data_IF_486049229713
#
_entry.id   IF_486049229713
#
_cell.length_a   1.000
_cell.length_b   1.000
_cell.length_c   1.000
_cell.angle_alpha   90.00
_cell.angle_beta   90.00
_cell.angle_gamma   90.00
#
_symmetry.space_group_name_H-M   'P 1'
#
loop_
_entity.id
_entity.type
_entity.pdbx_description
1 polymer ?
#
# COMPACT_ATOMS: atom_id res chain seq x y z
N UNK A 1 -5.31 14.52 21.75
CA UNK A 1 -4.53 13.99 20.95
C UNK A 1 -3.76 13.26 21.29
N UNK A 2 -3.83 11.77 20.65
CA UNK A 2 -2.50 11.12 20.43
C UNK A 2 -1.30 11.84 19.59
N UNK A 3 -0.21 12.19 20.02
CA UNK A 3 0.68 12.74 19.15
C UNK A 3 1.18 11.41 18.33
N UNK A 4 0.80 11.22 17.15
CA UNK A 4 1.05 10.18 16.18
C UNK A 4 2.74 10.18 15.68
N UNK A 5 3.40 9.62 15.73
CA UNK A 5 5.02 10.10 15.35
C UNK A 5 5.23 9.41 13.91
N UNK A 6 4.74 8.01 13.13
CA UNK A 6 4.95 7.05 12.66
C UNK A 6 3.42 7.18 12.14
N UNK A 7 3.31 6.28 10.62
CA UNK A 7 2.14 6.65 10.02
C UNK A 7 1.84 5.28 10.78
N UNK A 8 2.21 4.52 10.70
CA UNK A 8 1.64 3.14 11.22
C UNK A 8 0.55 3.23 12.52
N UNK A 9 0.90 4.26 13.43
CA UNK A 9 0.33 4.89 14.43
C UNK A 9 -0.92 5.34 14.43
N UNK A 10 -1.10 5.43 12.88
CA UNK A 10 -2.99 5.56 12.25
C UNK A 10 -3.66 4.33 13.22
N UNK A 11 -3.14 3.04 13.22
CA UNK A 11 -3.95 1.88 13.70
C UNK A 11 -4.34 1.98 14.93
N UNK A 12 -3.43 2.38 16.28
CA UNK A 12 -4.10 2.63 17.18
C UNK A 12 -5.12 3.52 17.53
N UNK A 13 -5.40 4.43 16.89
CA UNK A 13 -6.17 5.64 16.62
C UNK A 13 -7.38 4.81 16.53
N UNK A 14 -7.51 3.96 15.40
CA UNK A 14 -8.29 3.38 14.53
C UNK A 14 -9.41 2.19 15.71
N UNK A 15 -8.15 1.48 15.93
CA UNK A 15 -8.61 0.45 17.15
C UNK A 15 -9.48 1.00 18.15
N UNK A 16 -9.21 2.34 19.13
CA UNK A 16 -9.51 2.78 19.12
C UNK A 16 -10.98 3.28 19.52
N UNK A 17 -10.93 4.14 18.09
CA UNK A 17 -12.17 5.33 17.48
C UNK A 17 -13.24 4.44 16.95
N UNK A 18 -12.89 3.06 15.99
CA UNK A 18 -13.47 2.72 14.77
C UNK A 18 -13.48 0.96 14.86
N UNK A 19 -13.09 0.35 16.27
CA UNK A 19 -12.88 -1.00 16.16
C UNK A 19 -13.42 -1.85 15.03
N UNK A 20 -14.62 -1.48 15.37
CA UNK A 20 -15.52 -2.58 14.34
C UNK A 20 -16.43 -2.42 12.84
N UNK A 21 -15.76 -0.37 13.13
CA UNK A 21 -16.45 -0.08 11.80
C UNK A 21 -16.08 -1.05 10.83
N UNK A 22 -16.17 -0.75 9.62
CA UNK A 22 -15.15 -0.80 7.79
C UNK A 22 -14.53 0.03 7.54
N UNK A 23 -13.14 -0.21 7.47
CA UNK A 23 -12.55 1.00 7.31
C UNK A 23 -11.65 0.84 5.72
N UNK A 24 -11.01 -1.02 5.47
CA UNK A 24 -10.89 -1.51 3.80
C UNK A 24 -11.80 -2.04 3.89
N UNK A 25 -12.28 -1.82 1.97
CA UNK A 25 -13.51 -2.54 1.51
C UNK A 25 -12.94 -2.63 -0.05
N UNK A 26 -13.16 -3.42 -0.51
CA UNK A 26 -12.66 -4.12 -2.17
C UNK A 26 -14.08 -5.20 -2.52
N UNK A 27 -14.08 -5.19 -3.62
CA UNK A 27 -15.21 -6.14 -4.27
C UNK A 27 -14.06 -7.55 -4.29
N UNK A 28 -15.24 -8.43 -3.75
CA UNK A 28 -14.85 -9.70 -3.63
C UNK A 28 -15.63 -10.85 -4.37
N UNK A 29 -15.85 -11.77 -5.67
CA UNK A 29 -17.08 -12.17 -5.94
C UNK A 29 -18.01 -11.10 -6.26
N UNK A 30 -17.77 -10.26 -6.76
CA UNK A 30 -18.75 -8.96 -7.29
C UNK A 30 -19.52 -8.37 -6.10
N UNK A 31 -19.43 -8.52 -4.89
CA UNK A 31 -19.88 -8.31 -3.39
C UNK A 31 -18.45 -6.91 -2.74
N UNK A 32 -19.08 -6.20 -2.29
CA UNK A 32 -18.22 -5.45 -1.66
C UNK A 32 -18.09 -5.89 0.22
N UNK A 33 -16.77 -6.45 0.05
CA UNK A 33 -15.99 -7.15 1.08
C UNK A 33 -15.52 -6.13 2.32
N UNK A 34 -15.89 -5.56 3.08
CA UNK A 34 -15.58 -4.98 4.38
C UNK A 34 -14.54 -5.41 5.24
N UNK A 35 -13.50 -4.64 5.51
CA UNK A 35 -12.49 -5.13 6.46
C UNK A 35 -12.52 -4.27 8.17
N UNK A 36 -12.63 -4.69 8.87
CA UNK A 36 -12.92 -3.51 9.79
C UNK A 36 -11.73 -3.29 10.44
N UNK A 37 -11.79 -2.13 11.39
CA UNK A 37 -10.21 -1.71 11.72
C UNK A 37 -9.32 -3.10 12.53
N UNK A 38 -10.22 -3.80 13.31
CA UNK A 38 -9.47 -5.10 14.11
C UNK A 38 -9.22 -6.13 12.72
N UNK A 39 -9.81 -6.31 12.31
CA UNK A 39 -9.02 -7.27 11.43
C UNK A 39 -8.09 -6.64 10.40
N UNK A 40 -7.95 -5.18 10.22
CA UNK A 40 -7.17 -4.78 9.37
C UNK A 40 -5.46 -4.95 10.24
N UNK A 41 -5.52 -4.78 11.84
CA UNK A 41 -4.76 -4.51 12.23
C UNK A 41 -4.05 -6.04 12.71
N UNK A 42 -5.48 -7.14 12.76
CA UNK A 42 -4.75 -8.76 13.36
C UNK A 42 -4.16 -9.41 12.07
N UNK A 43 -4.58 -8.77 10.61
CA UNK A 43 -3.78 -9.38 9.61
C UNK A 43 -2.32 -8.50 9.73
N UNK A 44 -2.47 -6.91 10.12
CA UNK A 44 -0.86 -6.45 9.68
C UNK A 44 -0.15 -6.82 11.13
N UNK A 45 -0.50 -7.45 12.20
CA UNK A 45 0.13 -8.30 12.82
C UNK A 45 0.79 -9.93 12.92
N UNK A 46 0.23 -9.98 11.74
CA UNK A 46 0.39 -11.71 11.14
C UNK A 46 1.44 -11.43 10.43
N UNK A 47 1.21 -10.53 9.08
CA UNK A 47 1.91 -10.13 8.42
C UNK A 47 3.43 -9.78 8.74
N UNK A 48 3.52 -8.94 9.59
CA UNK A 48 4.37 -8.66 10.12
C UNK A 48 5.28 -9.31 11.14
N UNK A 49 4.51 -10.43 11.93
CA UNK A 49 4.97 -11.89 12.70
C UNK A 49 5.87 -12.72 11.69
N UNK A 50 5.03 -12.79 10.05
CA UNK A 50 5.14 -13.90 9.08
C UNK A 50 6.58 -12.98 8.64
N UNK A 51 6.94 -11.68 8.21
CA UNK A 51 7.96 -11.41 7.26
C UNK A 51 8.79 -11.38 8.48
N UNK A 52 9.05 -11.55 9.65
CA UNK A 52 9.85 -11.97 10.67
C UNK A 52 10.27 -12.72 10.82
N UNK A 53 9.53 -14.34 10.65
CA UNK A 53 9.88 -15.83 10.48
C UNK A 53 10.44 -15.61 8.99
N UNK A 54 10.55 -15.24 8.13
CA UNK A 54 11.73 -14.87 6.64
C UNK A 54 12.87 -14.58 7.23
N UNK A 55 13.24 -13.90 8.11
CA UNK A 55 14.33 -12.83 8.50
C UNK A 55 14.44 -11.87 7.72
N UNK A 56 13.31 -11.42 7.70
CA UNK A 56 13.10 -9.94 7.60
C UNK A 56 13.93 -8.94 8.68
N UNK A 57 14.43 -8.43 8.36
CA UNK A 57 15.74 -7.39 9.30
C UNK A 57 15.78 -6.51 8.79
N UNK A 58 15.39 -5.67 10.57
CA UNK A 58 15.97 -4.05 10.46
C UNK A 58 17.40 -4.08 11.39
N UNK A 59 18.33 -4.66 11.39
CA UNK A 59 19.26 -4.39 12.17
C UNK A 59 19.74 -3.28 12.61
N UNK A 60 19.58 -2.74 12.23
CA UNK A 60 20.18 -1.16 12.73
C UNK A 60 18.77 -0.27 11.54
N UNK A 61 18.63 0.94 11.31
CA UNK A 61 18.19 2.11 11.29
C UNK A 61 18.73 2.67 9.91
N UNK A 62 19.57 2.22 9.25
CA UNK A 62 20.80 2.55 7.95
C UNK A 62 19.61 1.92 6.76
N UNK A 63 19.97 2.59 5.84
CA UNK A 63 19.35 1.68 4.41
C UNK A 63 20.17 0.48 4.48
N UNK A 64 21.00 0.61 3.80
CA UNK A 64 22.00 -0.27 3.46
C UNK A 64 21.09 -1.86 4.55
N UNK A 65 21.28 -1.84 6.15
CA UNK A 65 20.83 -2.64 6.50
C UNK A 65 18.99 -2.85 7.12
N UNK A 66 18.46 -2.37 6.06
CA UNK A 66 16.84 -2.56 6.49
C UNK A 66 16.82 -3.62 4.99
N UNK A 67 16.15 -4.67 5.50
CA UNK A 67 15.37 -5.25 4.11
C UNK A 67 14.38 -4.59 3.52
N UNK A 68 14.50 -4.61 2.29
CA UNK A 68 13.79 -4.19 1.37
C UNK A 68 12.30 -5.32 0.41
N UNK A 69 11.65 -4.78 0.61
CA UNK A 69 10.45 -5.44 0.22
C UNK A 69 9.80 -4.86 -1.15
N UNK A 70 9.42 -4.88 -2.53
CA UNK A 70 9.01 -4.81 -3.28
C UNK A 70 7.43 -4.86 -3.41
N UNK A 71 6.28 -3.95 -3.76
CA UNK A 71 5.45 -4.62 -4.04
C UNK A 71 4.50 -4.40 -5.05
N UNK A 72 3.80 -4.80 -6.56
CA UNK A 72 3.50 -4.98 -8.08
C UNK A 72 2.07 -5.21 -7.73
N UNK A 73 1.25 -4.03 -7.00
CA UNK A 73 0.03 -4.55 -7.35
C UNK A 73 -1.23 -3.58 -7.58
N UNK A 74 -2.31 -3.69 -8.05
CA UNK A 74 -3.11 -2.59 -8.11
C UNK A 74 -3.80 -2.17 -6.85
N UNK A 75 -4.57 -1.13 -6.42
CA UNK A 75 -5.04 -0.63 -5.15
C UNK A 75 -5.90 -1.99 -4.75
N UNK A 76 -5.80 -2.22 -3.47
CA UNK A 76 -6.37 -3.08 -2.56
C UNK A 76 -6.06 -3.37 -1.06
N UNK A 77 -6.99 -3.91 -0.28
CA UNK A 77 -6.61 -3.84 0.98
C UNK A 77 -5.10 -4.33 1.60
N UNK A 78 -4.94 -5.46 0.65
CA UNK A 78 -3.58 -6.22 0.93
C UNK A 78 -2.45 -5.20 0.99
N UNK A 79 -2.72 -4.26 -0.17
CA UNK A 79 -1.44 -3.11 -0.66
C UNK A 79 -1.48 -2.71 0.75
N UNK A 80 -2.13 -2.08 1.59
CA UNK A 80 -2.25 -1.12 2.30
C UNK A 80 -1.74 -1.81 3.97
N UNK A 81 -2.33 -3.23 4.33
CA UNK A 81 -1.79 -4.16 5.30
C UNK A 81 -0.56 -4.37 5.19
N UNK A 82 0.11 -4.83 4.16
CA UNK A 82 1.37 -5.19 3.61
C UNK A 82 2.29 -3.75 4.27
N UNK A 83 1.95 -2.43 3.49
CA UNK A 83 2.34 -1.34 3.26
C UNK A 83 2.86 -1.11 5.65
N UNK A 84 1.48 -1.23 5.79
CA UNK A 84 1.70 -0.97 7.49
C UNK A 84 2.62 -2.36 8.32
N UNK A 85 2.16 -3.99 7.68
CA UNK A 85 2.96 -4.35 8.58
C UNK A 85 5.01 -4.55 8.14
N UNK A 86 5.06 -4.18 7.16
CA UNK A 86 6.64 -3.46 6.33
C UNK A 86 7.10 -2.43 7.22
N UNK A 87 6.23 -1.24 7.61
CA UNK A 87 6.85 -0.22 8.55
C UNK A 87 6.93 -0.62 9.92
N UNK A 88 5.80 -1.43 10.34
CA UNK A 88 6.04 -2.02 11.94
C UNK A 88 7.14 -2.87 12.44
N UNK A 89 7.83 -3.10 11.36
CA UNK A 89 8.84 -4.42 11.96
C UNK A 89 10.34 -3.43 10.95
N UNK A 90 9.95 -2.23 10.64
CA UNK A 90 11.50 -1.29 10.44
C UNK A 90 11.96 -1.53 9.03
N UNK A 91 11.19 -2.65 8.49
CA UNK A 91 11.77 -3.01 7.03
C UNK A 91 11.22 -1.72 5.79
N UNK A 92 11.85 -1.65 4.84
CA UNK A 92 11.47 -0.51 3.72
C UNK A 92 10.48 -0.87 2.36
N UNK A 93 9.50 -0.34 2.40
CA UNK A 93 8.64 -0.66 1.06
C UNK A 93 8.61 -0.17 -0.07
N UNK A 94 9.28 -1.08 -1.16
CA UNK A 94 9.53 -0.45 -2.33
C UNK A 94 8.13 -0.33 -3.35
N UNK A 95 7.38 0.53 -3.73
CA UNK A 95 6.12 0.90 -4.44
C UNK A 95 6.66 0.24 -6.22
N UNK A 96 6.31 -0.54 -6.82
CA UNK A 96 6.39 -0.74 -8.68
C UNK A 96 5.45 -0.72 -8.66
N UNK A 97 4.86 0.32 -9.91
CA UNK A 97 3.93 0.06 -10.74
C UNK A 97 3.79 -1.24 -11.67
N UNK A 98 2.82 -1.94 -11.58
CA UNK A 98 2.46 -2.58 -11.90
C UNK A 98 2.56 -2.61 -14.33
N UNK A 99 2.86 -1.68 -14.71
CA UNK A 99 2.83 -1.56 -15.75
C UNK A 99 4.54 -0.91 -16.11
N UNK A 100 5.30 -1.57 -15.20
CA UNK A 100 7.07 -1.33 -15.33
C UNK A 100 7.24 -2.14 -16.66
N UNK A 101 8.40 -1.61 -16.93
CA UNK A 101 8.78 -2.48 -18.30
C UNK A 101 9.97 -3.43 -17.34
N UNK A 102 10.30 -4.49 -17.90
CA UNK A 102 10.73 -5.68 -17.79
C UNK A 102 12.86 -5.21 -16.91
N UNK A 103 13.07 -4.63 -17.99
CA UNK A 103 14.59 -3.49 -17.43
C UNK A 103 14.47 -2.86 -16.38
N UNK A 104 13.65 -1.95 -16.42
CA UNK A 104 13.21 -1.11 -15.12
C UNK A 104 12.95 -1.79 -13.68
N UNK A 105 12.19 -3.04 -13.87
CA UNK A 105 12.12 -3.98 -12.82
C UNK A 105 12.99 -4.56 -12.58
N UNK A 106 14.07 -5.10 -13.62
CA UNK A 106 15.49 -5.70 -12.90
C UNK A 106 16.17 -4.76 -12.07
N UNK A 107 16.09 -3.06 -13.04
CA UNK A 107 17.12 -2.63 -12.40
C UNK A 107 16.77 -2.38 -10.70
N UNK A 108 15.45 -1.99 -10.56
CA UNK A 108 14.85 -1.64 -9.22
C UNK A 108 15.09 -2.29 -7.97
N UNK A 109 14.99 -3.93 -8.39
CA UNK A 109 15.50 -4.93 -7.53
C UNK A 109 16.69 -5.26 -7.21
N UNK A 110 17.66 -4.43 -7.87
CA UNK A 110 19.32 -4.84 -7.79
C UNK A 110 19.53 -3.66 -6.78
N UNK A 111 19.00 -2.68 -7.55
CA UNK A 111 19.14 -1.14 -6.81
C UNK A 111 18.85 -1.12 -5.54
N UNK A 112 17.84 -1.58 -5.50
CA UNK A 112 17.07 -1.41 -3.99
C UNK A 112 17.55 -2.84 -2.79
N UNK A 113 18.35 -3.73 -3.38
CA UNK A 113 18.78 -4.89 -3.30
C UNK A 113 17.31 -5.43 -2.41
N UNK A 114 16.06 -5.67 -3.14
CA UNK A 114 15.00 -6.35 -3.13
C UNK A 114 14.88 -7.42 -2.17
N UNK A 115 14.42 -7.49 -1.09
CA UNK A 115 15.00 -9.53 -0.43
C UNK A 115 13.91 -10.25 -1.00
N UNK A 116 12.14 -9.55 -0.56
CA UNK A 116 10.83 -10.43 -0.63
C UNK A 116 10.47 -9.49 -2.06
N UNK A 117 9.31 -9.63 -2.79
CA UNK A 117 8.35 -9.18 -4.00
C UNK A 117 7.25 -10.07 -3.32
N UNK A 118 5.95 -9.08 -3.51
CA UNK A 118 4.30 -9.30 -3.29
C UNK A 118 3.97 -8.86 -4.74
N UNK A 119 3.16 -9.78 -5.54
CA UNK A 119 2.87 -9.70 -6.87
C UNK A 119 1.16 -9.68 -6.58
N UNK A 120 0.60 -8.81 -7.81
CA UNK A 120 -1.47 -8.98 -7.92
C UNK A 120 -1.59 -10.46 -8.39
N UNK A 121 -0.73 -10.75 -9.14
CA UNK A 121 -1.70 -12.01 -10.18
C UNK A 121 -0.55 -12.94 -10.73
N UNK A 122 -0.80 -13.65 -11.81
CA UNK A 122 0.07 -14.99 -12.45
C UNK A 122 1.12 -13.62 -14.21
N UNK A 123 0.40 -12.73 -14.54
CA UNK A 123 1.03 -11.83 -14.91
C UNK A 123 2.75 -11.50 -14.68
N UNK A 124 2.01 -10.64 -13.41
CA UNK A 124 3.13 -9.87 -12.54
C UNK A 124 3.81 -10.87 -12.08
N UNK A 125 3.70 -12.23 -11.82
CA UNK A 125 4.54 -13.25 -10.87
C UNK A 125 5.48 -13.68 -11.91
N UNK A 126 5.05 -13.92 -13.63
CA UNK A 126 5.86 -14.25 -14.68
C UNK A 126 6.81 -12.79 -15.03
N UNK A 127 6.43 -11.78 -14.70
CA UNK A 127 7.23 -10.63 -15.24
C UNK A 127 8.58 -10.43 -13.84
N UNK A 128 8.11 -11.03 -12.74
CA UNK A 128 9.38 -11.08 -11.61
C UNK A 128 10.02 -12.24 -12.21
N UNK A 129 9.85 -13.59 -12.58
CA UNK A 129 10.74 -14.44 -12.39
C UNK A 129 11.28 -14.47 -14.05
N UNK A 130 10.95 -13.63 -14.84
CA UNK A 130 11.76 -13.25 -16.20
C UNK A 130 13.12 -12.47 -15.64
N UNK A 131 13.12 -11.90 -14.92
CA UNK A 131 14.47 -11.19 -14.14
C UNK A 131 15.03 -12.32 -12.77
N UNK A 132 14.35 -12.96 -12.06
CA UNK A 132 14.41 -13.65 -11.17
C UNK A 132 16.50 -14.08 -10.91
N UNK A 133 16.78 -14.27 -12.02
CA UNK A 133 18.48 -15.02 -12.23
C UNK A 133 19.19 -13.66 -11.79
N UNK A 134 19.02 -12.61 -12.61
CA UNK A 134 19.60 -11.37 -12.68
C UNK A 134 19.54 -10.52 -11.23
N UNK A 135 18.13 -11.08 -10.16
CA UNK A 135 17.80 -10.39 -9.28
C UNK A 135 18.53 -11.34 -7.73
N UNK A 136 19.61 -11.65 -7.50
CA UNK A 136 19.99 -12.77 -6.51
C UNK A 136 19.38 -12.25 -5.24
N UNK A 137 19.33 -10.84 -4.99
CA UNK A 137 18.94 -10.42 -3.57
C UNK A 137 17.17 -11.17 -3.24
N UNK A 138 16.78 -11.15 -4.22
CA UNK A 138 15.17 -11.89 -3.70
C UNK A 138 15.20 -12.81 -3.97
N UNK A 139 14.70 -13.34 -2.92
CA UNK A 139 14.73 -14.81 -1.71
C UNK A 139 13.41 -15.54 -2.28
N UNK A 140 12.41 -14.65 -2.10
CA UNK A 140 11.00 -15.33 -2.81
C UNK A 140 10.23 -14.06 -2.84
N UNK A 141 8.76 -14.67 -3.92
CA UNK A 141 8.01 -14.15 -4.27
C UNK A 141 6.40 -14.54 -4.02
N UNK A 142 5.66 -13.82 -3.25
CA UNK A 142 4.14 -14.18 -2.72
C UNK A 142 3.28 -13.57 -3.82
N UNK A 143 2.07 -14.08 -4.14
CA UNK A 143 1.10 -13.41 -5.13
C UNK A 143 0.04 -13.61 -4.05
N UNK A 144 -0.81 -12.18 -3.96
CA UNK A 144 -2.30 -11.78 -3.79
C UNK A 144 -3.47 -12.73 -4.06
N UNK A 145 -2.69 -13.22 -5.02
CA UNK A 145 -3.81 -14.19 -6.26
C UNK A 145 -3.38 -15.77 -5.71
N UNK A 146 -4.20 -16.59 -6.09
CA UNK A 146 -4.17 -17.87 -6.29
C UNK A 146 -3.41 -18.09 -7.51
N UNK A 147 -1.65 -18.27 -7.57
CA UNK A 147 -1.16 -18.59 -8.44
C UNK A 147 -0.43 -20.07 -8.86
N UNK A 148 -0.31 -20.89 -9.35
CA UNK A 148 0.40 -22.22 -9.78
C UNK A 148 1.80 -21.85 -9.60
N UNK A 149 2.27 -22.38 -8.81
CA UNK A 149 4.45 -22.50 -8.80
C UNK A 149 4.61 -20.97 -7.76
N UNK A 150 4.07 -20.18 -7.32
CA UNK A 150 3.39 -19.00 -6.84
C UNK A 150 3.42 -19.24 -5.03
N UNK A 151 4.02 -18.87 -4.12
CA UNK A 151 3.67 -18.44 -2.50
C UNK A 151 2.37 -17.79 -2.61
N UNK A 152 1.88 -18.28 -1.48
CA UNK A 152 0.42 -17.36 -1.42
C UNK A 152 0.67 -16.54 -0.30
N UNK A 153 0.87 -15.31 -0.37
CA UNK A 153 0.53 -14.57 0.86
C UNK A 153 0.30 -14.29 2.04
N UNK A 154 -1.23 -15.44 2.27
CA UNK A 154 -1.88 -15.59 3.42
C UNK A 154 -1.03 -16.41 4.07
N UNK A 155 0.56 -17.46 3.27
CA UNK A 155 0.96 -18.19 4.11
C UNK A 155 1.52 -17.43 5.57
N UNK A 156 1.98 -16.29 5.37
CA UNK A 156 2.76 -15.52 6.49
C UNK A 156 1.49 -15.21 7.46
N UNK A 157 0.33 -15.17 7.04
CA UNK A 157 -0.72 -15.03 8.05
C UNK A 157 -0.39 -15.90 9.47
N UNK A 158 -0.03 -17.54 9.57
CA UNK A 158 0.49 -18.61 10.17
C UNK A 158 1.71 -18.78 9.95
N UNK A 159 2.66 -18.23 9.66
CA UNK A 159 4.08 -18.63 9.57
C UNK A 159 4.45 -17.99 11.17
N UNK A 160 4.13 -16.60 11.59
CA UNK A 160 4.71 -16.31 12.89
C UNK A 160 4.24 -16.69 13.79
N UNK A 161 5.65 -17.17 15.12
CA UNK A 161 5.22 -18.01 15.91
C UNK A 161 5.49 -16.63 17.44
N UNK A 162 5.12 -16.77 18.76
CA UNK A 162 4.63 -16.38 19.75
C UNK A 162 5.89 -15.39 20.32
N UNK A 163 7.26 -15.56 19.27
CA UNK A 163 8.01 -15.02 19.93
C UNK A 163 8.45 -13.64 18.66
N UNK A 164 7.82 -13.99 17.22
CA UNK A 164 7.76 -12.84 16.35
C UNK A 164 6.83 -12.29 16.64
N UNK A 165 6.31 -12.19 17.29
CA UNK A 165 4.69 -11.31 17.80
C UNK A 165 5.52 -10.04 18.99
N UNK A 166 6.28 -10.60 19.33
CA UNK A 166 6.66 -9.79 20.65
C UNK A 166 7.83 -9.05 19.89
N UNK A 167 8.90 -9.45 19.51
CA UNK A 167 9.64 -8.71 18.26
C UNK A 167 9.00 -7.39 17.66
N UNK A 168 7.67 -7.43 17.22
CA UNK A 168 6.99 -6.71 16.48
C UNK A 168 7.37 -5.43 17.41
N UNK A 169 6.64 -5.30 18.79
CA UNK A 169 6.54 -4.34 18.99
C UNK A 169 8.11 -3.74 19.75
N UNK A 170 9.20 -4.35 20.06
CA UNK A 170 10.45 -4.06 20.20
C UNK A 170 10.81 -3.59 19.02
N UNK A 171 10.60 -3.94 17.63
CA UNK A 171 10.91 -2.96 16.64
C UNK A 171 10.24 -1.94 16.79
N UNK A 172 9.13 -2.00 16.46
CA UNK A 172 8.69 -0.46 16.65
C UNK A 172 8.67 0.78 17.74
N UNK A 173 9.30 0.37 19.04
CA UNK A 173 9.93 1.31 19.57
C UNK A 173 10.83 2.10 19.11
N UNK A 174 12.00 1.20 18.37
CA UNK A 174 12.94 1.50 17.70
C UNK A 174 12.86 2.55 16.90
N UNK A 175 11.67 2.58 16.04
CA UNK A 175 11.61 3.43 14.65
C UNK A 175 11.08 4.84 15.23
N UNK A 176 11.79 5.60 14.92
CA UNK A 176 11.65 7.31 14.56
C UNK A 176 10.69 7.87 13.43
N UNK A 177 10.57 9.03 13.69
CA UNK A 177 9.93 10.24 12.73
C UNK A 177 10.74 10.14 11.79
N UNK A 178 11.64 9.99 11.56
CA UNK A 178 12.70 10.24 10.42
C UNK A 178 13.54 9.14 9.94
N UNK A 179 12.56 8.42 10.17
CA UNK A 179 13.43 7.34 9.85
C UNK A 179 12.68 6.90 8.20
N UNK A 180 13.45 6.16 7.11
CA UNK A 180 12.87 5.86 5.90
C UNK A 180 11.99 4.72 6.21
N UNK A 181 10.38 4.89 5.03
CA UNK A 181 9.33 3.81 5.53
C UNK A 181 9.50 3.16 3.91
N UNK A 182 9.84 4.17 2.84
CA UNK A 182 9.64 3.56 1.38
C UNK A 182 10.94 4.00 0.54
N UNK A 183 11.04 3.41 -0.48
CA UNK A 183 11.61 4.32 -1.58
C UNK A 183 10.96 4.17 -2.91
N UNK A 184 10.59 4.81 -3.59
CA UNK A 184 9.77 5.39 -5.00
C UNK A 184 11.03 5.62 -5.77
N UNK A 185 10.91 4.75 -6.85
CA UNK A 185 11.33 4.76 -7.97
C UNK A 185 10.91 5.37 -9.22
N UNK A 186 11.34 6.83 -9.64
CA UNK A 186 10.59 7.41 -10.26
C UNK A 186 11.69 7.72 -12.05
N UNK A 187 11.40 7.83 -12.82
CA UNK A 187 11.68 7.89 -14.51
C UNK A 187 12.79 9.06 -14.24
N UNK A 188 14.11 8.89 -13.83
CA UNK A 188 15.05 10.10 -13.83
C UNK A 188 15.08 10.77 -15.54
N UNK A 189 15.19 12.19 -15.39
CA UNK A 189 15.70 12.97 -16.66
C UNK A 189 17.08 12.14 -17.48
N UNK A 190 17.83 11.22 -16.51
CA UNK A 190 18.59 10.24 -17.46
C UNK A 190 18.37 9.19 -17.96
N UNK A 191 17.06 8.67 -18.07
CA UNK A 191 16.69 7.35 -18.53
C UNK A 191 17.06 6.71 -17.38
N UNK A 192 17.88 6.86 -16.59
CA UNK A 192 18.02 5.19 -15.37
C UNK A 192 16.65 6.00 -14.11
N UNK A 193 16.51 5.29 -13.54
CA UNK A 193 15.64 5.42 -12.84
C UNK A 193 16.15 5.57 -11.19
N UNK A 194 15.32 6.84 -10.45
CA UNK A 194 15.81 7.27 -9.26
C UNK A 194 15.09 6.72 -8.27
N UNK A 195 15.58 6.20 -7.08
CA UNK A 195 15.00 6.15 -5.45
C UNK A 195 14.77 7.05 -4.54
N UNK A 196 13.45 7.92 -4.97
CA UNK A 196 13.29 8.49 -3.52
C UNK A 196 12.98 7.67 -2.33
N UNK A 197 13.99 8.29 -1.07
CA UNK A 197 13.56 8.31 -0.57
C UNK A 197 12.99 8.93 0.83
N UNK A 198 11.77 8.29 0.75
CA UNK A 198 10.87 8.98 2.25
C UNK A 198 10.62 8.59 3.45
N UNK A 199 10.84 9.55 4.37
CA UNK A 199 10.87 9.38 6.04
C UNK A 199 9.41 9.36 6.05
N UNK A 200 9.08 9.02 7.65
CA UNK A 200 7.47 8.49 8.02
C UNK A 200 7.54 10.24 8.27
N UNK A 201 8.40 11.17 8.33
CA UNK A 201 8.27 12.79 8.87
C UNK A 201 8.04 13.06 7.76
N UNK A 202 8.22 13.08 6.25
CA UNK A 202 8.06 13.65 4.84
C UNK A 202 6.06 13.11 4.43
N UNK A 203 5.71 12.21 4.84
CA UNK A 203 4.52 12.05 4.57
C UNK A 203 3.51 12.24 5.94
N UNK A 204 3.76 12.73 7.34
CA UNK A 204 2.97 12.67 8.09
C UNK A 204 2.68 14.14 8.35
N UNK A 205 4.04 14.91 7.74
CA UNK A 205 3.63 16.22 7.66
C UNK A 205 2.47 17.03 6.62
N UNK A 206 2.75 16.56 6.06
CA UNK A 206 1.73 16.42 4.95
C UNK A 206 0.11 16.22 5.21
N UNK A 207 0.26 15.12 6.10
CA UNK A 207 -0.90 14.17 6.52
C UNK A 207 -1.77 15.12 7.57
N UNK A 208 -1.06 15.74 8.69
CA UNK A 208 -1.32 16.49 9.52
C UNK A 208 -1.68 17.73 9.17
N UNK A 209 -1.00 18.57 7.71
CA UNK A 209 -1.01 19.91 8.00
C UNK A 209 -2.93 19.11 6.69
N UNK A 210 -3.08 18.66 6.12
CA UNK A 210 -3.92 18.04 5.10
C UNK A 210 -5.48 17.94 6.03
N UNK A 211 -5.53 17.14 7.14
CA UNK A 211 -6.49 16.87 7.74
C UNK A 211 -7.43 18.14 8.28
N UNK A 212 -6.65 19.55 8.68
CA UNK A 212 -7.43 20.57 8.77
C UNK A 212 -8.70 20.72 7.68
N UNK A 213 -7.95 20.33 6.35
CA UNK A 213 -9.13 20.93 5.36
C UNK A 213 -10.21 19.59 5.09
N UNK A 214 -9.72 18.83 5.73
CA UNK A 214 -10.74 17.03 5.72
C UNK A 214 -12.05 17.99 6.55
N UNK A 215 -13.13 17.27 6.10
CA UNK A 215 -14.27 17.12 7.47
C UNK A 215 -14.19 16.04 8.54
N UNK A 216 -14.32 16.18 9.46
CA UNK A 216 -14.36 15.04 10.65
C UNK A 216 -14.86 13.54 10.10
N UNK A 217 -13.99 12.79 9.98
CA UNK A 217 -14.14 11.74 9.34
C UNK A 217 -14.80 10.49 9.94
N UNK A 218 -15.99 10.76 11.02
CA UNK A 218 -16.53 9.61 11.46
C UNK A 218 -17.74 9.43 10.68
N UNK A 219 -17.35 8.05 10.12
CA UNK A 219 -17.67 7.03 9.03
C UNK A 219 -17.73 7.55 7.90
N UNK A 220 -17.60 8.11 7.05
CA UNK A 220 -17.29 8.57 6.24
C UNK A 220 -16.20 7.62 5.27
N UNK A 221 -17.10 7.81 3.87
CA UNK A 221 -16.80 7.05 2.43
C UNK A 221 -15.90 7.81 1.52
N UNK A 222 -14.63 6.88 1.11
CA UNK A 222 -13.70 7.32 -0.14
C UNK A 222 -13.87 6.69 -1.22
N UNK A 223 -13.69 6.59 -2.23
CA UNK A 223 -13.50 5.77 -3.60
C UNK A 223 -11.58 6.04 -4.17
N UNK A 224 -11.15 4.76 -3.82
CA UNK A 224 -9.44 5.05 -4.30
C UNK A 224 -9.56 4.41 -5.10
N UNK A 225 -8.60 5.00 -6.52
CA UNK A 225 -8.66 4.31 -8.10
C UNK A 225 -7.08 5.24 -8.39
N UNK A 226 -6.86 6.63 -7.96
CA UNK A 226 -5.33 6.85 -8.17
C UNK A 226 -4.55 5.66 -7.46
N UNK A 227 -2.98 5.61 -8.60
CA UNK A 227 -2.51 3.98 -7.87
C UNK A 227 -1.45 4.18 -6.41
N UNK A 228 -1.87 3.73 -5.77
CA UNK A 228 -1.34 3.02 -4.33
C UNK A 228 0.51 3.54 -4.61
N UNK A 229 0.56 2.95 -5.52
CA UNK A 229 2.72 3.10 -6.07
C UNK A 229 2.69 4.77 -5.94
N UNK A 230 2.10 5.42 -6.55
CA UNK A 230 1.94 6.66 -6.60
C UNK A 230 2.30 7.40 -4.76
N UNK A 231 3.11 8.31 -4.22
CA UNK A 231 3.05 8.97 -3.35
C UNK A 231 1.68 9.30 -3.23
N UNK A 232 1.36 10.23 -4.04
CA UNK A 232 0.24 10.99 -3.54
C UNK A 232 -1.07 10.10 -3.11
N UNK A 233 -1.39 9.34 -3.83
CA UNK A 233 -2.79 8.47 -3.13
C UNK A 233 -2.20 7.28 -2.15
N UNK A 234 -0.86 7.46 -1.92
CA UNK A 234 -0.59 6.72 -0.61
C UNK A 234 -1.12 7.65 0.16
N UNK A 235 -0.25 8.58 0.02
CA UNK A 235 -0.37 9.98 1.43
C UNK A 235 -2.02 10.35 1.77
N UNK A 236 -2.91 10.42 0.58
CA UNK A 236 -4.27 10.47 0.63
C UNK A 236 -5.16 9.54 1.52
N UNK A 237 -4.07 8.07 1.18
CA UNK A 237 -4.48 7.14 1.87
C UNK A 237 -4.51 7.36 3.38
N UNK A 238 -3.40 7.41 3.90
CA UNK A 238 -2.61 7.86 5.09
C UNK A 238 -4.23 9.34 5.72
N UNK A 239 -4.60 9.97 5.09
CA UNK A 239 -5.28 11.52 5.87
C UNK A 239 -6.61 10.73 6.24
N UNK A 240 -7.15 9.72 4.83
CA UNK A 240 -8.30 8.87 5.70
C UNK A 240 -8.20 7.99 6.44
N UNK A 241 -7.18 7.10 6.76
CA UNK A 241 -6.93 6.42 7.96
C UNK A 241 -6.65 7.21 9.25
N UNK A 242 -6.30 8.48 8.93
CA UNK A 242 -6.17 9.34 10.32
C UNK A 242 -6.96 10.15 10.72
N UNK A 243 -8.17 10.21 9.47
CA UNK A 243 -9.18 10.68 9.47
C UNK A 243 -10.90 9.89 9.89
N UNK A 244 -10.23 8.87 9.94
CA UNK A 244 -11.23 7.45 10.06
C UNK A 244 -12.36 6.82 9.25
N UNK A 245 -12.06 7.63 8.09
CA UNK A 245 -12.56 7.34 6.70
C UNK A 245 -12.46 5.70 5.94
N UNK A 246 -13.48 5.22 6.05
CA UNK A 246 -13.37 3.83 5.07
C UNK A 246 -12.99 4.19 3.76
N UNK A 247 -12.45 3.48 3.32
CA UNK A 247 -11.73 3.54 1.98
C UNK A 247 -12.35 2.05 1.05
N UNK A 248 -13.30 2.46 0.31
CA UNK A 248 -13.53 1.77 -1.12
C UNK A 248 -12.30 1.67 -2.08
N UNK A 249 -12.03 0.18 -2.88
CA UNK A 249 -11.26 0.27 -3.55
C UNK A 249 -11.81 0.21 -5.04
N UNK A 250 -11.60 0.94 -6.11
CA UNK A 250 -12.34 0.74 -7.27
C UNK A 250 -11.59 -0.54 -8.14
N UNK A 251 -12.63 -1.23 -8.68
CA UNK A 251 -12.24 -2.27 -9.35
C UNK A 251 -11.26 -1.86 -10.51
N UNK A 252 -11.74 -1.12 -11.54
CA UNK A 252 -10.53 -0.65 -12.56
C UNK A 252 -10.86 0.96 -12.62
N UNK A 253 -10.42 1.09 -13.81
CA UNK A 253 -10.56 3.06 -14.14
C UNK A 253 -11.70 2.92 -15.20
N UNK A 254 -12.07 2.05 -15.27
CA UNK A 254 -13.12 1.61 -16.53
C UNK A 254 -14.68 1.75 -15.46
N UNK A 255 -14.33 1.20 -14.61
CA UNK A 255 -15.67 1.12 -13.39
C UNK A 255 -15.90 1.82 -12.53
N UNK A 256 -14.94 2.91 -11.96
CA UNK A 256 -15.20 4.09 -11.32
C UNK A 256 -16.42 4.78 -11.53
N UNK A 257 -16.80 4.80 -12.43
CA UNK A 257 -18.55 5.89 -12.89
C UNK A 257 -19.54 4.72 -11.94
N UNK A 258 -19.87 3.02 -11.83
CA UNK A 258 -20.12 2.35 -11.22
C UNK A 258 -20.40 2.27 -10.21
N UNK A 259 -18.91 2.11 -9.66
CA UNK A 259 -18.31 2.33 -8.17
C UNK A 259 -18.97 3.34 -7.56
N UNK A 260 -18.78 4.51 -8.22
CA UNK A 260 -19.20 5.99 -7.56
C UNK A 260 -20.86 5.88 -7.10
N UNK A 261 -21.37 5.27 -8.09
CA UNK A 261 -23.10 4.70 -7.56
C UNK A 261 -23.08 3.83 -6.29
N UNK A 262 -22.95 2.90 -7.00
CA UNK A 262 -22.92 1.96 -5.35
C UNK A 262 -22.82 2.76 -4.19
N UNK A 263 -21.47 2.94 -4.29
CA UNK A 263 -20.37 3.51 -2.79
C UNK A 263 -21.17 5.34 -2.15
N UNK A 264 -21.54 5.78 -3.15
CA UNK A 264 -21.57 6.92 -3.10
C UNK A 264 -20.62 7.26 -1.46
N UNK A 265 -19.75 7.90 -2.37
CA UNK A 265 -19.06 8.04 -1.24
C UNK A 265 -18.85 9.74 -1.02
N UNK A 266 -18.26 9.87 0.37
CA UNK A 266 -18.33 11.59 0.81
C UNK A 266 -17.54 12.06 -0.39
N UNK A 267 -16.19 11.60 -0.24
CA UNK A 267 -15.20 12.49 -0.84
C UNK A 267 -14.39 11.42 -1.91
N UNK A 268 -13.79 11.89 -2.58
CA UNK A 268 -12.69 11.26 -3.14
C UNK A 268 -11.17 12.07 -3.82
N UNK A 269 -9.92 11.99 -3.82
CA UNK A 269 -8.83 12.86 -4.50
C UNK A 269 -9.35 11.77 -6.10
N UNK A 270 -8.65 13.07 -7.01
CA UNK A 270 -8.32 12.84 -8.59
C UNK A 270 -7.90 14.13 -8.58
N UNK A 271 -6.87 13.71 -10.26
CA UNK A 271 -6.26 14.06 -11.20
C UNK A 271 -6.88 15.45 -11.73
N UNK A 272 -6.89 16.65 -12.27
CA UNK A 272 -7.11 17.12 -13.64
C UNK A 272 -7.73 16.54 -14.78
N UNK A 273 -6.38 15.28 -15.19
CA UNK A 273 -6.45 14.76 -16.82
C UNK A 273 -7.91 13.44 -16.16
N UNK A 274 -8.41 13.08 -15.32
CA UNK A 274 -9.47 12.23 -15.26
C UNK A 274 -10.37 13.45 -15.35
N UNK A 275 -11.06 14.51 -14.85
CA UNK A 275 -11.77 15.09 -15.07
C UNK A 275 -11.56 15.38 -16.79
N UNK A 276 -11.15 15.72 -16.77
CA UNK A 276 -11.25 16.04 -18.67
C UNK A 276 -11.78 14.91 -19.33
N UNK A 277 -11.28 13.69 -18.91
CA UNK A 277 -11.71 12.73 -19.74
C UNK A 277 -12.87 12.07 -19.21
N UNK A 278 -13.34 12.85 -17.88
CA UNK A 278 -15.42 12.39 -17.92
C UNK A 278 -16.09 13.42 -18.47
N UNK A 279 -15.19 14.64 -18.91
CA UNK A 279 -16.15 15.74 -18.85
C UNK A 279 -16.32 15.90 -21.11
N UNK A 280 -14.84 14.95 -21.26
CA UNK A 280 -15.06 14.58 -22.71
C UNK A 280 -16.31 13.46 -23.24
N UNK A 281 -16.38 13.01 -22.12
CA UNK A 281 -17.23 11.47 -22.38
C UNK A 281 -18.83 11.73 -22.14
N UNK A 282 -19.39 12.94 -21.56
CA UNK A 282 -20.39 13.60 -21.18
C UNK A 282 -20.64 14.46 -21.93
N UNK A 283 -19.53 15.15 -22.73
CA UNK A 283 -20.18 16.06 -24.02
C UNK A 283 -19.88 15.02 -24.94
N UNK A 284 -19.45 14.13 -25.38
CA UNK A 284 -19.73 12.87 -26.23
C UNK A 284 -20.97 12.55 -26.29
N UNK A 285 -21.52 12.21 -25.20
CA UNK A 285 -23.29 11.23 -25.07
C UNK A 285 -23.90 12.67 -24.95
N UNK A 286 -23.82 13.82 -24.81
CA UNK A 286 -24.88 14.53 -25.05
C UNK A 286 -24.91 15.38 -26.41
N UNK A 287 -23.91 15.41 -27.48
CA UNK A 287 -23.77 15.05 -28.67
C UNK A 287 -24.73 14.32 -29.79
N UNK A 288 -24.69 13.12 -29.03
CA UNK A 288 -25.48 11.57 -29.67
C UNK A 288 -27.20 11.90 -29.12
N UNK A 289 -27.51 12.62 -28.71
CA UNK A 289 -28.97 12.94 -28.03
C UNK A 289 -29.36 13.99 -28.90
N UNK A 290 -28.45 15.02 -29.35
CA UNK A 290 -29.22 15.79 -30.07
C UNK A 290 -29.23 15.92 -31.60
#
# INVERSE_FOLDING_TARGET
>A
MMKANRLFDCLDKLLKEMPNDPLLVAKEGGKWRPYTSKEVADIVEKLAAGLLSLGVSSQDMSVERRDKIAILAKNRPEWVMLDLAVQKIGAILVPVYPTVHVNDLEFVLKDAEVKYVFVNDEELYHKVQNVREKTPSVKDVFCFEHVSGCRHWKELLTAGSQEHFELIETHAERIFTEDLFTIIYTSGTTGTPKGVMLSHRNILSNVMASLEAFPPGTRQKSLSFLPLNHIFERMVTYIYLFNNTTIYYAESLETIGDNLKEVQPNMFTTVPRLLEKVYDKIMLKGSELT
#
